data_IF_196134108067
#
_entry.id   IF_196134108067
#
_cell.length_a   1.000
_cell.length_b   1.000
_cell.length_c   1.000
_cell.angle_alpha   90.00
_cell.angle_beta   90.00
_cell.angle_gamma   90.00
#
_symmetry.space_group_name_H-M   'P 1'
#
loop_
_entity.id
_entity.type
_entity.pdbx_description
1 polymer ?
#
# COMPACT_ATOMS: atom_id res chain seq x y z
N UNK A 1 -17.32 -10.27 13.95
CA UNK A 1 -15.95 -10.52 13.80
C UNK A 1 -14.96 -9.71 13.40
N UNK A 2 -15.27 -8.40 12.51
CA UNK A 2 -14.25 -7.26 12.55
C UNK A 2 -14.40 -6.55 13.54
N UNK A 3 -14.50 -6.55 14.70
CA UNK A 3 -14.05 -5.91 15.88
C UNK A 3 -12.75 -6.15 16.26
N UNK A 4 -12.60 -7.68 16.23
CA UNK A 4 -11.24 -8.23 16.61
C UNK A 4 -10.70 -8.34 15.89
N UNK A 5 -10.09 -7.57 14.47
CA UNK A 5 -9.00 -7.01 13.86
C UNK A 5 -7.89 -6.25 14.47
N UNK A 6 -6.64 -6.44 14.67
CA UNK A 6 -5.94 -5.07 14.73
C UNK A 6 -5.97 -3.62 14.11
N UNK A 7 -5.38 -3.22 14.11
CA UNK A 7 -5.62 -1.48 13.45
C UNK A 7 -4.86 -1.73 12.01
N UNK A 8 -3.67 -2.55 12.14
CA UNK A 8 -3.36 -2.90 11.14
C UNK A 8 -3.92 -4.07 9.79
N UNK A 9 -4.28 -4.68 10.06
CA UNK A 9 -5.19 -5.73 9.45
C UNK A 9 -6.55 -5.20 8.60
N UNK A 10 -6.96 -3.88 9.36
CA UNK A 10 -8.23 -3.29 9.34
C UNK A 10 -7.93 -2.11 8.46
N UNK A 11 -6.54 -1.50 8.58
CA UNK A 11 -5.99 -0.28 7.18
C UNK A 11 -5.44 -1.46 6.10
N UNK A 12 -4.94 -2.47 6.24
CA UNK A 12 -4.47 -3.45 5.05
C UNK A 12 -5.82 -3.73 4.31
N UNK A 13 -6.84 -3.88 4.92
CA UNK A 13 -8.21 -4.56 4.38
C UNK A 13 -8.91 -3.26 3.72
N UNK A 14 -8.84 -1.72 4.33
CA UNK A 14 -9.09 -0.50 3.82
C UNK A 14 -7.93 -0.21 2.58
N UNK A 15 -7.03 -0.52 2.45
CA UNK A 15 -6.47 -0.19 1.31
C UNK A 15 -6.81 -0.65 0.31
N UNK A 16 -7.20 -2.17 0.12
CA UNK A 16 -7.66 -2.91 -0.79
C UNK A 16 -9.09 -2.43 -1.17
N UNK A 17 -9.77 -2.51 -0.32
CA UNK A 17 -11.52 -1.53 -0.57
C UNK A 17 -10.89 -0.20 -0.89
N UNK A 18 -10.05 0.57 -0.65
CA UNK A 18 -9.43 1.56 -2.05
C UNK A 18 -9.48 1.59 -3.25
N UNK A 19 -9.09 0.38 -3.13
CA UNK A 19 -8.31 0.19 -4.71
C UNK A 19 -9.69 -0.20 -5.02
N UNK A 20 -10.61 -0.81 -4.97
CA UNK A 20 -11.62 -1.28 -5.87
C UNK A 20 -12.63 -0.26 -5.75
N UNK A 21 -12.45 0.91 -4.85
CA UNK A 21 -13.40 1.80 -4.99
C UNK A 21 -12.90 2.80 -5.85
N UNK A 22 -11.34 2.95 -6.12
CA UNK A 22 -11.02 4.10 -7.24
C UNK A 22 -10.66 3.41 -8.69
N UNK A 23 -10.90 1.84 -8.88
CA UNK A 23 -11.30 1.11 -9.65
C UNK A 23 -12.82 2.17 -10.60
N UNK A 24 -13.59 1.66 -9.61
CA UNK A 24 -14.91 1.57 -10.32
C UNK A 24 -15.55 3.69 -10.02
N UNK A 25 -14.81 4.37 -9.29
CA UNK A 25 -14.96 5.87 -9.74
C UNK A 25 -13.65 6.33 -11.03
N UNK A 26 -12.83 5.63 -11.54
CA UNK A 26 -12.00 5.64 -12.78
C UNK A 26 -13.19 4.84 -14.11
N UNK A 27 -14.59 4.05 -13.64
CA UNK A 27 -15.29 3.90 -15.07
C UNK A 27 -15.54 5.12 -15.48
N UNK A 28 -15.53 6.33 -14.31
CA UNK A 28 -16.84 7.23 -14.57
C UNK A 28 -16.02 8.52 -14.66
N UNK A 29 -14.68 8.52 -13.77
CA UNK A 29 -14.25 10.37 -13.81
C UNK A 29 -12.97 9.74 -14.09
N UNK A 30 -12.26 10.51 -14.50
CA UNK A 30 -10.44 10.90 -14.55
C UNK A 30 -10.32 10.68 -13.33
N UNK A 31 -9.61 9.96 -12.42
CA UNK A 31 -8.65 9.78 -10.59
C UNK A 31 -7.37 11.62 -10.98
N UNK A 32 -8.04 12.30 -11.49
CA UNK A 32 -7.17 13.47 -10.99
C UNK A 32 -7.07 13.73 -9.48
N UNK A 33 -5.94 15.00 -9.44
CA UNK A 33 -5.51 15.08 -7.70
C UNK A 33 -6.37 15.72 -6.96
N UNK A 34 -7.72 15.77 -7.49
CA UNK A 34 -8.82 16.49 -6.79
C UNK A 34 -9.45 15.31 -5.85
N UNK A 35 -9.18 13.99 -6.38
CA UNK A 35 -9.68 12.66 -5.80
C UNK A 35 -8.51 12.58 -4.27
N UNK A 36 -7.49 12.74 -4.08
CA UNK A 36 -6.65 12.60 -3.09
C UNK A 36 -6.77 13.80 -2.55
N UNK A 37 -7.15 14.98 -2.31
CA UNK A 37 -7.73 15.97 -1.55
C UNK A 37 -9.04 15.63 -1.11
N UNK A 38 -10.18 14.93 -1.43
CA UNK A 38 -11.15 14.55 -1.14
C UNK A 38 -10.71 13.29 -0.16
N UNK A 39 -9.93 12.22 -0.29
CA UNK A 39 -9.33 11.79 0.61
C UNK A 39 -8.59 12.21 1.88
N UNK A 40 -7.98 13.14 1.53
CA UNK A 40 -7.63 13.15 2.93
C UNK A 40 -8.14 13.83 3.66
N UNK A 41 -9.13 15.20 3.15
CA UNK A 41 -10.38 15.29 3.88
C UNK A 41 -11.22 14.21 4.29
N UNK A 42 -11.65 13.31 3.99
CA UNK A 42 -12.61 12.25 4.65
C UNK A 42 -11.91 11.49 5.38
N UNK A 43 -10.47 11.34 5.26
CA UNK A 43 -9.47 10.63 6.50
C UNK A 43 -9.63 11.19 7.41
N UNK A 44 -9.16 13.18 7.39
CA UNK A 44 -9.49 13.99 8.81
C UNK A 44 -10.49 13.46 9.31
N UNK A 45 -11.56 13.65 8.53
CA UNK A 45 -13.19 13.61 9.34
C UNK A 45 -12.99 12.41 10.27
N UNK A 46 -12.94 11.44 9.32
CA UNK A 46 -12.90 10.00 9.87
C UNK A 46 -12.52 9.77 11.22
N UNK A 47 -11.07 10.15 11.01
CA UNK A 47 -10.29 9.93 12.36
C UNK A 47 -10.86 10.72 13.63
N UNK A 48 -11.59 12.35 13.44
CA UNK A 48 -12.28 13.08 14.37
C UNK A 48 -13.50 12.38 14.85
N UNK A 49 -13.79 12.01 13.93
CA UNK A 49 -15.15 11.35 13.92
C UNK A 49 -14.97 10.05 15.13
N UNK A 50 -14.06 8.96 14.76
CA UNK A 50 -13.80 7.83 15.72
C UNK A 50 -12.69 7.83 16.49
N UNK A 51 -11.88 8.87 16.64
CA UNK A 51 -10.38 8.80 17.79
C UNK A 51 -11.02 7.93 18.58
N UNK A 52 -11.64 7.95 19.63
CA UNK A 52 -12.03 7.01 20.37
C UNK A 52 -12.14 5.65 20.12
N UNK A 53 -12.36 5.36 18.93
CA UNK A 53 -12.25 3.45 18.53
C UNK A 53 -10.64 3.02 18.28
N UNK A 54 -10.08 4.49 17.63
CA UNK A 54 -8.61 4.51 17.55
C UNK A 54 -7.70 3.46 18.57
N UNK A 55 -7.40 2.35 19.37
CA UNK A 55 -7.08 2.37 20.23
C UNK A 55 -5.89 1.50 19.57
N UNK A 56 -4.56 2.80 19.30
CA UNK A 56 -3.23 2.15 19.38
C UNK A 56 -2.58 1.57 20.65
N UNK A 57 -3.14 0.29 21.67
CA UNK A 57 -2.77 -0.14 22.73
C UNK A 57 -1.31 -0.92 22.25
N UNK A 58 -0.47 -0.65 22.38
CA UNK A 58 1.09 -1.09 21.86
C UNK A 58 2.00 -0.84 23.05
N UNK A 59 2.54 -1.58 23.40
CA UNK A 59 3.71 -1.94 23.98
C UNK A 59 5.01 -0.69 24.27
N UNK A 60 5.35 -0.50 24.94
CA UNK A 60 6.88 0.50 24.34
C UNK A 60 7.93 -0.49 23.45
N UNK A 61 8.13 -1.36 23.21
CA UNK A 61 9.24 -1.85 22.02
C UNK A 61 8.51 -1.68 21.03
N UNK A 62 7.36 -2.35 20.91
CA UNK A 62 6.36 -2.25 19.30
C UNK A 62 6.08 -0.68 18.78
N UNK A 63 5.90 0.23 19.88
CA UNK A 63 6.07 1.48 19.67
C UNK A 63 6.95 2.24 18.92
N UNK A 64 8.35 1.72 19.60
CA UNK A 64 9.48 1.95 18.85
C UNK A 64 9.88 1.47 17.45
N UNK A 65 9.39 0.03 17.41
CA UNK A 65 9.57 -0.31 16.19
C UNK A 65 8.59 -0.25 15.15
N UNK A 66 7.90 0.16 15.33
CA UNK A 66 6.56 0.87 14.49
C UNK A 66 7.18 2.37 13.49
N UNK A 67 7.45 3.28 15.07
CA UNK A 67 8.59 3.94 13.98
C UNK A 67 9.25 4.26 13.99
N UNK A 68 10.21 3.17 14.00
CA UNK A 68 11.56 2.84 12.87
C UNK A 68 11.10 2.53 11.71
N UNK A 69 10.21 1.45 11.44
CA UNK A 69 9.71 1.25 10.26
C UNK A 69 8.65 2.36 9.45
N UNK A 70 8.25 3.11 9.98
CA UNK A 70 7.75 4.27 9.63
C UNK A 70 8.76 5.24 9.18
N UNK A 71 10.06 5.64 9.81
CA UNK A 71 10.87 6.43 9.70
C UNK A 71 11.52 5.68 7.95
N UNK A 72 12.00 4.46 8.20
CA UNK A 72 12.25 3.61 6.61
C UNK A 72 11.41 3.63 5.44
N UNK A 73 9.56 3.88 6.07
CA UNK A 73 8.89 3.90 5.18
C UNK A 73 8.89 5.09 4.07
N UNK A 74 9.46 5.99 5.06
CA UNK A 74 9.32 7.81 4.64
C UNK A 74 10.69 8.18 4.00
N UNK A 75 11.68 7.63 4.20
CA UNK A 75 12.98 7.08 3.27
C UNK A 75 12.72 6.67 2.06
N UNK A 76 11.76 5.66 1.75
CA UNK A 76 11.83 5.22 0.91
C UNK A 76 10.55 5.65 -0.17
N UNK A 77 9.89 7.09 0.09
CA UNK A 77 9.34 7.81 -0.48
C UNK A 77 10.18 8.61 -1.29
N UNK A 78 11.80 8.94 -1.44
CA UNK A 78 12.43 9.67 -2.25
C UNK A 78 13.08 8.69 -3.12
N UNK A 79 13.69 8.35 -3.75
CA UNK A 79 14.48 8.21 -4.95
C UNK A 79 13.62 7.61 -6.04
N UNK A 80 14.31 8.02 -7.69
CA UNK A 80 13.56 7.61 -8.66
C UNK A 80 14.22 5.59 -8.72
N UNK A 81 13.06 4.94 -7.94
CA UNK A 81 13.20 3.64 -8.89
C UNK A 81 12.71 3.56 -9.92
N UNK A 82 13.70 3.48 -11.04
CA UNK A 82 13.68 3.43 -12.68
C UNK A 82 13.38 1.84 -12.24
N UNK A 83 11.94 1.28 -12.83
CA UNK A 83 11.94 0.63 -13.42
C UNK A 83 11.85 0.59 -14.93
N UNK A 84 12.68 -0.42 -16.17
CA UNK A 84 12.27 -0.13 -17.33
C UNK A 84 10.50 -0.45 -17.92
N UNK A 85 9.80 -0.87 -16.68
CA UNK A 85 8.25 -1.52 -16.84
C UNK A 85 7.73 -0.05 -16.82
N UNK A 86 8.03 1.18 -15.97
CA UNK A 86 7.76 1.96 -15.41
C UNK A 86 7.21 3.13 -16.83
N UNK A 87 8.46 3.34 -17.86
CA UNK A 87 8.71 4.05 -18.98
C UNK A 87 7.39 3.24 -20.24
N UNK A 88 7.54 1.92 -20.22
CA UNK A 88 6.80 1.02 -21.15
C UNK A 88 5.45 1.15 -20.57
N UNK A 89 4.91 0.69 -19.66
CA UNK A 89 3.48 0.51 -19.49
C UNK A 89 2.56 1.24 -18.38
N UNK A 90 3.42 1.05 -16.94
CA UNK A 90 3.01 1.32 -15.77
C UNK A 90 2.37 2.91 -15.56
N UNK A 91 3.51 4.19 -16.00
CA UNK A 91 3.06 5.33 -15.80
C UNK A 91 2.23 5.83 -16.98
N UNK A 92 2.08 5.17 -18.09
CA UNK A 92 1.14 5.31 -18.86
C UNK A 92 -0.36 4.81 -18.72
N UNK A 93 -0.36 3.96 -17.72
CA UNK A 93 -1.85 3.23 -17.41
C UNK A 93 -1.91 4.34 -15.81
N UNK A 94 -0.94 4.51 -15.05
CA UNK A 94 -1.47 6.07 -14.44
C UNK A 94 -1.82 7.22 -14.98
N UNK A 95 -0.99 7.32 -16.14
CA UNK A 95 -1.47 8.65 -16.21
C UNK A 95 -2.64 9.27 -17.26
N UNK A 96 -2.97 7.59 -17.40
CA UNK A 96 -4.14 7.82 -18.69
C UNK A 96 -5.39 7.36 -17.46
N UNK A 97 -5.28 6.62 -16.37
CA UNK A 97 -6.44 6.97 -15.40
C UNK A 97 -6.58 8.26 -14.53
N UNK A 98 -5.47 9.10 -14.71
CA UNK A 98 -5.08 10.03 -13.79
C UNK A 98 -6.14 11.49 -14.83
N UNK A 99 -6.05 11.28 -16.25
CA UNK A 99 -6.86 12.33 -16.99
C UNK A 99 -7.88 12.21 -18.07
N UNK A 100 -7.90 10.50 -17.61
CA UNK A 100 -9.47 10.15 -18.07
C UNK A 100 -10.14 9.30 -17.35
N UNK A 101 -11.35 8.92 -17.77
CA UNK A 101 -11.85 7.80 -17.63
C UNK A 101 -11.64 6.60 -17.99
N UNK A 102 -12.11 5.24 -17.27
CA UNK A 102 -11.45 3.87 -17.75
C UNK A 102 -11.45 3.52 -19.75
N UNK A 103 -10.56 3.68 -20.40
CA UNK A 103 -10.48 3.68 -21.86
C UNK A 103 -10.27 2.18 -21.95
N UNK A 104 -11.64 1.73 -22.60
CA UNK A 104 -12.01 0.43 -23.01
C UNK A 104 -11.46 -0.04 -24.59
N UNK A 105 -10.50 -1.18 -24.51
CA UNK A 105 -9.95 -1.46 -25.77
C UNK A 105 -8.92 -0.78 -25.97
N UNK A 106 -8.02 -0.11 -24.99
CA UNK A 106 -6.35 0.33 -24.98
C UNK A 106 -5.34 -0.75 -25.22
N UNK A 107 -5.78 -2.06 -24.86
CA UNK A 107 -5.19 -3.16 -25.35
C UNK A 107 -4.75 -3.56 -26.99
N UNK A 108 -5.65 -2.88 -27.59
CA UNK A 108 -5.81 -2.95 -29.36
C UNK A 108 -4.63 -1.95 -29.68
N UNK A 109 -4.47 -0.70 -28.88
CA UNK A 109 -3.37 0.42 -29.18
C UNK A 109 -1.74 -0.55 -28.52
N UNK A 110 -2.12 -1.12 -27.58
CA UNK A 110 -0.60 -1.69 -27.25
C UNK A 110 -0.53 -3.00 -26.41
N UNK A 111 -0.48 -3.95 -26.58
CA UNK A 111 -0.88 -5.65 -25.86
C UNK A 111 -0.22 -5.44 -23.94
N UNK A 112 0.61 -3.84 -23.43
CA UNK A 112 0.97 -3.91 -21.98
C UNK A 112 -0.65 -3.09 -21.49
N UNK A 113 -1.06 -2.41 -22.66
CA UNK A 113 -1.51 -1.74 -21.86
C UNK A 113 -3.26 -2.65 -21.42
N UNK A 114 -3.55 -3.64 -21.79
CA UNK A 114 -4.29 -5.13 -21.21
C UNK A 114 -3.75 -5.36 -19.68
N UNK A 115 -2.54 -4.76 -19.21
CA UNK A 115 -2.21 -5.07 -17.65
C UNK A 115 -2.52 -4.16 -16.85
N UNK A 116 -3.81 -3.52 -17.18
CA UNK A 116 -4.37 -2.60 -16.11
C UNK A 116 -4.67 -3.26 -15.05
N UNK A 117 -4.57 -2.86 -13.84
CA UNK A 117 -4.61 -3.54 -12.51
C UNK A 117 -5.38 -2.59 -11.41
N UNK A 118 -5.93 -2.64 -10.52
CA UNK A 118 -6.48 -2.44 -9.46
C UNK A 118 -5.43 -1.71 -8.64
N UNK A 119 -4.03 -2.09 -8.59
CA UNK A 119 -2.98 -1.39 -8.06
C UNK A 119 -2.26 -0.27 -8.96
N UNK A 120 -2.36 -0.80 -9.93
CA UNK A 120 -1.92 0.79 -11.03
C UNK A 120 -2.68 2.17 -10.85
N UNK A 121 -4.26 1.91 -11.28
CA UNK A 121 -5.63 2.70 -10.82
C UNK A 121 -5.08 3.07 -9.42
N UNK A 122 -4.79 2.55 -8.17
CA UNK A 122 -4.47 2.77 -6.64
C UNK A 122 -3.39 3.89 -6.55
N UNK A 123 -2.88 3.72 -7.60
CA UNK A 123 -1.37 4.26 -8.04
C UNK A 123 -1.59 6.13 -8.03
N UNK A 124 -2.41 6.38 -9.20
CA UNK A 124 -3.33 7.19 -9.64
C UNK A 124 -4.05 7.71 -8.44
N UNK A 125 -4.82 6.95 -8.26
CA UNK A 125 -6.34 7.89 -7.06
C UNK A 125 -5.49 8.29 -5.83
N UNK A 126 -4.24 7.65 -5.27
CA UNK A 126 -2.85 8.40 -4.48
C UNK A 126 -1.81 9.21 -4.80
N UNK A 127 -2.18 9.61 -6.35
CA UNK A 127 -1.01 10.32 -6.78
C UNK A 127 -1.33 11.73 -6.39
N UNK A 128 -0.63 12.65 -6.03
CA UNK A 128 -0.14 14.25 -5.47
C UNK A 128 -0.26 14.89 -6.95
N UNK A 129 0.85 14.45 -7.61
CA UNK A 129 1.12 15.25 -8.97
C UNK A 129 1.25 14.33 -10.00
N UNK A 130 0.61 14.27 -10.94
CA UNK A 130 0.73 13.57 -12.23
C UNK A 130 1.82 13.75 -13.45
N UNK A 131 2.77 15.06 -12.98
CA UNK A 131 3.90 15.35 -13.48
C UNK A 131 5.05 14.87 -12.72
N UNK A 132 4.93 13.83 -11.73
CA UNK A 132 6.08 13.55 -11.17
C UNK A 132 5.89 11.96 -10.56
N UNK A 133 5.17 11.28 -11.69
CA UNK A 133 5.30 9.69 -11.66
C UNK A 133 6.40 9.43 -10.74
N UNK A 134 7.82 9.81 -10.71
CA UNK A 134 9.08 9.41 -10.36
C UNK A 134 9.72 9.76 -9.45
N UNK A 135 8.97 10.73 -8.15
CA UNK A 135 9.05 11.38 -7.12
C UNK A 135 8.84 10.85 -5.51
N UNK A 136 7.49 10.30 -6.02
CA UNK A 136 6.61 10.23 -4.70
C UNK A 136 6.09 8.73 -5.00
N UNK A 137 6.50 7.93 -4.20
CA UNK A 137 6.09 6.07 -4.27
C UNK A 137 5.07 5.79 -3.09
N UNK A 138 4.34 6.83 -2.87
CA UNK A 138 3.39 6.81 -2.04
C UNK A 138 2.62 5.75 -1.18
N UNK A 139 1.89 4.65 -2.48
CA UNK A 139 1.53 3.58 -2.21
C UNK A 139 2.48 1.94 -1.36
N UNK A 140 3.49 2.14 -2.72
CA UNK A 140 4.09 1.03 -2.25
C UNK A 140 5.06 1.45 -0.71
N UNK A 141 5.45 2.39 -0.47
CA UNK A 141 6.37 2.82 1.00
C UNK A 141 4.69 2.87 2.04
N UNK A 142 3.26 2.76 1.94
CA UNK A 142 2.32 2.81 2.60
C UNK A 142 2.23 1.39 3.28
N UNK A 143 2.36 0.38 1.93
CA UNK A 143 1.86 -0.86 2.06
C UNK A 143 2.90 -1.89 2.68
N UNK A 144 4.34 -1.16 2.63
CA UNK A 144 5.29 -1.73 3.23
C UNK A 144 5.45 -1.64 5.04
N UNK A 145 4.88 -0.13 5.08
CA UNK A 145 5.24 0.58 6.15
C UNK A 145 3.60 -0.79 7.30
N UNK A 146 2.41 -0.91 6.67
CA UNK A 146 1.81 -1.61 7.04
C UNK A 146 1.21 -3.04 7.56
N UNK A 147 2.31 -3.68 6.00
CA UNK A 147 2.53 -5.31 5.91
C UNK A 147 3.31 -5.68 6.93
N UNK A 148 4.54 -4.50 7.57
CA UNK A 148 5.74 -4.87 7.88
C UNK A 148 5.35 -4.83 9.69
N UNK A 149 4.74 -3.45 10.11
CA UNK A 149 4.35 -3.26 11.04
C UNK A 149 3.01 -4.31 11.69
N UNK A 150 2.38 -4.54 10.74
CA UNK A 150 1.67 -6.54 11.24
C UNK A 150 2.78 -7.06 11.55
N UNK A 151 3.94 -7.44 10.64
CA UNK A 151 4.29 -8.69 11.29
C UNK A 151 5.12 -8.69 12.67
N UNK A 152 5.60 -7.58 12.61
CA UNK A 152 6.52 -7.09 13.79
C UNK A 152 5.52 -7.49 14.93
N UNK A 153 4.24 -6.59 14.93
CA UNK A 153 3.51 -6.58 16.00
C UNK A 153 2.89 -7.82 16.37
N UNK A 154 2.31 -9.03 15.16
CA UNK A 154 2.24 -9.76 15.69
C UNK A 154 3.37 -11.01 15.92
N UNK A 155 4.59 -10.67 15.36
CA UNK A 155 5.90 -11.35 16.27
C UNK A 155 5.93 -11.21 17.68
N UNK A 156 5.44 -10.34 18.11
CA UNK A 156 5.71 -9.85 19.80
C UNK A 156 4.54 -9.92 19.91
N UNK A 157 3.47 -10.11 19.83
CA UNK A 157 2.65 -11.20 20.60
C UNK A 157 2.62 -12.88 20.42
N UNK A 158 2.78 -13.13 19.52
CA UNK A 158 3.49 -14.88 19.11
C UNK A 158 4.47 -15.02 20.47
N UNK A 159 5.80 -14.25 20.24
CA UNK A 159 6.65 -14.65 21.37
C UNK A 159 6.47 -14.40 22.80
N UNK A 160 5.19 -13.55 22.83
CA UNK A 160 4.60 -13.38 24.10
C UNK A 160 4.06 -14.19 25.12
N UNK A 161 3.01 -14.76 23.91
CA UNK A 161 1.92 -14.98 24.46
C UNK A 161 1.41 -16.05 23.84
N UNK A 162 1.66 -16.89 22.74
CA UNK A 162 1.09 -17.89 22.08
C UNK A 162 2.85 -18.95 22.29
N UNK A 163 2.27 -20.14 22.24
CA UNK A 163 3.55 -21.39 21.46
C UNK A 163 3.24 -21.91 20.23
N UNK A 164 3.08 -20.76 19.37
CA UNK A 164 2.88 -20.66 17.47
C UNK A 164 3.81 -20.36 17.21
N UNK A 165 4.63 -21.61 17.31
CA UNK A 165 6.30 -20.94 17.06
C UNK A 165 6.51 -21.11 15.03
N UNK A 166 6.07 -21.87 14.92
CA UNK A 166 5.66 -21.70 13.03
C UNK A 166 5.06 -20.48 12.79
N UNK A 167 3.93 -19.54 12.98
CA UNK A 167 4.06 -18.27 12.79
C UNK A 167 4.76 -17.26 13.52
N UNK A 168 5.60 -17.51 14.26
CA UNK A 168 6.37 -16.34 14.84
C UNK A 168 7.76 -16.54 13.90
N UNK A 169 8.17 -17.77 13.25
CA UNK A 169 9.18 -18.13 12.13
C UNK A 169 9.00 -17.35 10.78
N UNK A 170 7.59 -17.66 10.53
CA UNK A 170 7.16 -17.36 8.85
C UNK A 170 7.33 -15.45 9.34
N UNK A 171 6.84 -14.92 10.36
CA UNK A 171 6.38 -13.68 10.25
C UNK A 171 7.77 -12.96 10.05
N UNK A 172 9.07 -13.53 11.10
CA UNK A 172 10.42 -13.12 10.83
C UNK A 172 11.15 -13.42 9.48
N UNK A 173 10.84 -14.53 8.74
CA UNK A 173 11.30 -14.83 7.59
C UNK A 173 10.97 -13.67 6.63
N UNK A 174 9.68 -13.51 6.78
CA UNK A 174 9.83 -12.19 5.79
C UNK A 174 9.51 -10.99 6.39
N UNK A 175 9.43 -10.66 7.46
CA UNK A 175 10.39 -9.45 7.79
C UNK A 175 11.40 -9.33 7.51
N UNK A 176 12.48 -10.39 7.30
CA UNK A 176 14.01 -10.14 6.83
C UNK A 176 13.98 -10.15 5.29
N UNK A 177 12.85 -11.15 4.89
CA UNK A 177 13.27 -10.88 2.95
C UNK A 177 12.83 -9.71 2.58
N UNK A 178 12.17 -8.79 3.05
CA UNK A 178 11.33 -7.40 2.71
C UNK A 178 12.52 -6.98 3.41
N UNK A 179 12.97 -6.65 4.32
CA UNK A 179 14.61 -5.58 4.65
C UNK A 179 15.76 -6.03 3.57
N UNK A 180 15.48 -7.27 3.18
CA UNK A 180 17.02 -7.28 1.70
C UNK A 180 16.31 -6.60 1.04
N UNK A 181 15.17 -6.72 0.24
CA UNK A 181 14.93 -6.03 -0.95
C UNK A 181 14.06 -4.51 -0.51
N UNK A 182 14.34 -4.11 0.14
CA UNK A 182 14.55 -2.68 0.86
C UNK A 182 14.25 -1.91 -0.53
N UNK A 183 15.18 -1.56 -1.36
CA UNK A 183 15.91 -1.07 -2.09
C UNK A 183 15.14 -0.87 -3.47
N UNK A 184 13.84 -2.03 -3.56
CA UNK A 184 13.46 -2.11 -4.82
C UNK A 184 12.15 -1.85 -4.48
N UNK A 185 11.66 -1.37 -3.21
CA UNK A 185 10.22 -1.30 -2.73
C UNK A 185 9.97 0.62 -3.59
N UNK A 186 10.98 0.79 -4.41
CA UNK A 186 10.84 2.06 -5.13
C UNK A 186 10.43 1.88 -6.53
N UNK A 187 10.74 0.68 -7.10
CA UNK A 187 10.20 0.04 -7.96
C UNK A 187 8.78 0.49 -8.15
N UNK A 188 7.53 1.13 -9.35
CA UNK A 188 6.21 0.97 -9.88
C UNK A 188 6.34 0.01 -9.87
N UNK A 189 6.56 -1.36 -9.43
CA UNK A 189 5.91 -2.86 -10.38
C UNK A 189 5.47 -2.96 -9.43
N UNK A 190 4.31 -4.03 -9.80
CA UNK A 190 3.45 -4.79 -8.89
C UNK A 190 3.89 -6.03 -8.41
N UNK A 191 5.09 -6.25 -8.40
CA UNK A 191 5.52 -8.05 -7.74
C UNK A 191 5.53 -7.36 -6.50
N UNK A 192 6.46 -6.43 -5.59
CA UNK A 192 6.40 -5.94 -4.55
C UNK A 192 5.51 -6.25 -4.07
N UNK A 193 4.44 -5.38 -4.08
CA UNK A 193 3.39 -4.81 -3.36
C UNK A 193 2.44 -6.14 -3.10
N UNK A 194 2.52 -7.22 -4.49
CA UNK A 194 1.63 -8.43 -4.60
C UNK A 194 2.39 -9.38 -3.91
N UNK A 195 3.90 -9.71 -3.73
CA UNK A 195 3.95 -10.26 -2.45
C UNK A 195 3.84 -10.32 -1.40
N UNK A 196 3.53 -9.18 -0.90
CA UNK A 196 4.01 -8.38 0.47
C UNK A 196 2.23 -8.92 1.14
N UNK A 197 1.42 -8.15 0.13
CA UNK A 197 -0.03 -8.29 0.14
C UNK A 197 -0.06 -10.01 0.75
N UNK A 198 -0.04 -10.98 -0.64
CA UNK A 198 0.22 -12.42 -0.62
C UNK A 198 1.03 -13.24 1.08
N UNK A 199 2.01 -12.58 1.62
CA UNK A 199 2.42 -13.10 2.30
C UNK A 199 1.80 -11.94 3.50
N UNK A 200 0.70 -11.62 3.68
CA UNK A 200 -0.01 -11.11 4.41
C UNK A 200 -1.17 -12.28 4.62
N UNK A 201 -1.40 -12.29 3.32
CA UNK A 201 -3.08 -13.32 4.01
C UNK A 201 -2.54 -14.18 3.93
N UNK A 202 -1.50 -15.19 3.54
CA UNK A 202 -0.69 -16.43 4.57
C UNK A 202 -0.34 -16.44 5.77
N UNK A 203 -0.85 -15.19 6.74
CA UNK A 203 -0.44 -15.12 8.13
C UNK A 203 -1.70 -14.70 8.49
N UNK A 204 -2.71 -14.04 7.65
CA UNK A 204 -4.32 -14.06 8.29
C UNK A 204 -5.16 -14.66 8.44
#
# INVERSE_FOLDING_TARGET
>A
EINNLNSFEQSIIGLIATGFFALLLNFIFALSDAFIYLNLIVGVITIIFFRDKLKFDYDKSSKFLIISIFILSALNLYGSGFSDDLNHYHGGNITNSDNHNYIVGLNFLHHHYGYSSIWLTLHSYLNFNSSFLQDIQILNSLTFFLIISYFVTESIKVSKYSKNHLLYLLSSIFIFFFLLKYTRLKEFGLDRPGILIFCFLLIF
#
